data_IF_411213826923
#
_entry.id   IF_411213826923
#
_cell.length_a   1.000
_cell.length_b   1.000
_cell.length_c   1.000
_cell.angle_alpha   90.00
_cell.angle_beta   90.00
_cell.angle_gamma   90.00
#
_symmetry.space_group_name_H-M   'P 1'
#
loop_
_entity.id
_entity.type
_entity.pdbx_description
1 polymer ?
#
# COMPACT_ATOMS: atom_id res chain seq x y z
N UNK A 1 15.32 -30.89 -27.30
CA UNK A 1 15.96 -31.33 -25.73
C UNK A 1 16.69 -29.91 -25.98
N UNK A 2 18.06 -29.21 -26.49
CA UNK A 2 18.49 -28.67 -25.97
C UNK A 2 17.97 -27.41 -26.01
N UNK A 3 16.82 -26.68 -27.23
CA UNK A 3 16.07 -25.28 -26.90
C UNK A 3 15.18 -25.54 -26.33
N UNK A 4 14.77 -26.77 -25.72
CA UNK A 4 13.44 -26.55 -24.35
C UNK A 4 14.46 -26.26 -23.16
N UNK A 5 15.42 -26.78 -22.92
CA UNK A 5 16.27 -26.61 -21.79
C UNK A 5 17.23 -25.05 -21.72
N UNK A 6 16.96 -24.60 -22.75
CA UNK A 6 17.68 -22.68 -22.81
C UNK A 6 16.43 -22.23 -22.44
N UNK A 7 15.48 -22.77 -23.66
CA UNK A 7 13.80 -21.89 -22.99
C UNK A 7 13.60 -21.96 -21.25
N UNK A 8 13.78 -23.42 -20.99
CA UNK A 8 12.87 -23.02 -19.27
C UNK A 8 14.50 -22.88 -18.49
N UNK A 9 15.30 -22.69 -18.88
CA UNK A 9 16.49 -21.94 -18.17
C UNK A 9 16.35 -20.77 -18.26
N UNK A 10 15.93 -19.99 -19.19
CA UNK A 10 15.60 -18.24 -19.62
C UNK A 10 14.03 -17.83 -18.42
N UNK A 11 13.05 -19.05 -18.96
CA UNK A 11 12.06 -18.39 -17.71
C UNK A 11 12.39 -19.14 -16.33
N UNK A 12 12.72 -19.70 -16.13
CA UNK A 12 13.34 -19.65 -14.48
C UNK A 12 13.97 -18.31 -14.28
N UNK A 13 15.18 -18.31 -15.12
CA UNK A 13 15.76 -16.83 -14.81
C UNK A 13 15.06 -15.35 -14.34
N UNK A 14 14.05 -15.21 -15.25
CA UNK A 14 12.81 -14.30 -15.48
C UNK A 14 12.20 -14.53 -14.18
N UNK A 15 11.69 -15.63 -13.75
CA UNK A 15 10.38 -16.30 -12.76
C UNK A 15 11.60 -15.51 -11.22
N UNK A 16 12.64 -15.60 -11.48
CA UNK A 16 13.37 -15.41 -10.19
C UNK A 16 14.14 -13.97 -10.05
N UNK A 17 14.14 -13.38 -10.90
CA UNK A 17 14.32 -11.91 -10.94
C UNK A 17 12.96 -11.17 -10.29
N UNK A 18 11.63 -11.16 -10.85
CA UNK A 18 10.42 -10.87 -10.65
C UNK A 18 10.28 -11.07 -9.27
N UNK A 19 10.53 -12.12 -8.65
CA UNK A 19 10.26 -12.74 -7.19
C UNK A 19 11.28 -11.57 -6.63
N UNK A 20 12.37 -11.87 -6.59
CA UNK A 20 13.40 -10.86 -6.25
C UNK A 20 12.80 -9.13 -6.45
N UNK A 21 12.87 -8.78 -7.30
CA UNK A 21 12.48 -7.87 -7.36
C UNK A 21 11.15 -6.83 -6.42
N UNK A 22 10.13 -8.22 -6.26
CA UNK A 22 9.02 -8.15 -5.83
C UNK A 22 9.54 -7.87 -3.98
N UNK A 23 10.93 -8.95 -4.18
CA UNK A 23 10.89 -8.76 -2.15
C UNK A 23 11.59 -7.79 -1.42
N UNK A 24 12.43 -7.19 -2.54
CA UNK A 24 13.28 -5.63 -2.30
C UNK A 24 12.22 -4.80 -2.35
N UNK A 25 11.30 -4.68 -3.02
CA UNK A 25 10.11 -3.92 -2.65
C UNK A 25 9.78 -3.56 -1.34
N UNK A 26 9.43 -4.83 -0.68
CA UNK A 26 8.99 -4.79 0.54
C UNK A 26 10.51 -4.53 1.40
N UNK A 27 11.15 -4.95 0.97
CA UNK A 27 12.92 -4.26 2.04
C UNK A 27 12.73 -3.47 2.45
N UNK A 28 12.63 -2.60 0.77
CA UNK A 28 12.73 -0.85 0.90
C UNK A 28 11.77 -0.12 1.47
N UNK A 29 10.71 -0.52 1.67
CA UNK A 29 9.50 0.00 2.24
C UNK A 29 9.29 -0.73 3.57
N UNK A 30 10.16 -1.80 4.38
CA UNK A 30 9.69 -2.48 5.30
C UNK A 30 9.20 -1.37 6.49
N UNK A 31 9.79 -0.17 6.13
CA UNK A 31 9.43 0.96 7.43
C UNK A 31 8.41 2.25 6.95
N UNK A 32 8.12 1.85 5.82
CA UNK A 32 7.34 2.78 5.08
C UNK A 32 8.41 3.70 4.11
N UNK A 33 7.41 5.01 3.56
CA UNK A 33 8.54 6.25 3.10
C UNK A 33 9.13 7.16 4.23
N UNK A 34 10.50 7.14 3.61
CA UNK A 34 11.24 8.04 4.86
C UNK A 34 10.97 9.52 4.37
N UNK A 35 10.63 10.35 4.91
CA UNK A 35 9.92 12.14 4.98
C UNK A 35 11.42 12.84 4.72
N UNK A 36 12.22 13.51 3.58
CA UNK A 36 12.69 14.30 3.28
C UNK A 36 13.19 15.33 3.76
N UNK A 37 11.75 15.96 4.35
CA UNK A 37 11.75 17.26 5.25
C UNK A 37 11.88 17.64 6.74
N UNK A 38 11.49 16.31 7.12
CA UNK A 38 11.77 15.83 8.52
C UNK A 38 12.85 15.29 8.74
N UNK A 39 14.01 15.08 8.03
CA UNK A 39 15.34 14.60 8.31
C UNK A 39 16.82 15.47 7.91
N UNK A 40 17.90 15.44 8.19
CA UNK A 40 18.78 15.12 7.26
C UNK A 40 19.48 14.55 6.00
N UNK A 41 20.60 15.10 5.66
CA UNK A 41 21.20 14.88 4.82
C UNK A 41 20.80 12.76 4.11
N UNK A 42 21.12 11.96 4.82
CA UNK A 42 20.96 10.63 5.32
C UNK A 42 19.38 10.23 4.72
N UNK A 43 18.18 11.04 5.70
CA UNK A 43 17.05 10.36 5.58
C UNK A 43 16.98 10.74 4.10
N UNK A 44 17.73 12.30 3.13
CA UNK A 44 17.44 12.28 1.92
C UNK A 44 17.69 11.68 1.01
N UNK A 45 18.39 11.24 1.21
CA UNK A 45 19.57 9.87 0.21
C UNK A 45 18.70 8.62 0.28
N UNK A 46 18.12 8.34 1.42
CA UNK A 46 17.14 7.27 1.61
C UNK A 46 16.08 7.27 0.99
N UNK A 47 14.96 8.48 0.83
CA UNK A 47 14.22 9.02 0.35
C UNK A 47 14.22 8.80 -1.50
N UNK A 48 15.20 9.59 -2.04
CA UNK A 48 16.06 9.29 -3.11
C UNK A 48 16.51 7.44 -3.90
N UNK A 49 16.74 7.31 -3.01
CA UNK A 49 16.78 5.69 -3.11
C UNK A 49 15.47 5.09 -3.00
N UNK A 50 14.71 5.45 -2.18
CA UNK A 50 12.89 5.01 -2.31
C UNK A 50 12.24 4.99 -4.07
N UNK A 51 12.54 6.62 -3.85
CA UNK A 51 12.16 6.98 -5.51
C UNK A 51 12.91 6.21 -6.79
N UNK A 52 14.33 5.94 -6.97
CA UNK A 52 14.59 5.73 -7.69
C UNK A 52 14.37 4.44 -8.13
N UNK A 53 14.00 3.31 -6.60
CA UNK A 53 13.87 1.99 -7.06
C UNK A 53 11.78 2.02 -7.46
N UNK A 54 11.61 2.71 -7.33
CA UNK A 54 10.05 2.64 -8.05
C UNK A 54 9.88 2.88 -9.37
N UNK A 55 10.90 4.27 -9.72
CA UNK A 55 10.86 4.79 -10.81
C UNK A 55 11.57 3.43 -11.66
N UNK A 56 12.42 2.83 -11.39
CA UNK A 56 13.08 1.26 -11.91
C UNK A 56 12.07 0.36 -12.20
N UNK A 57 11.28 -0.16 -10.92
CA UNK A 57 10.39 -1.45 -10.97
C UNK A 57 9.78 -1.42 -11.65
N UNK A 58 8.40 0.03 -11.22
CA UNK A 58 7.49 0.08 -12.06
C UNK A 58 7.40 0.76 -13.15
N UNK A 59 6.25 0.40 -14.48
CA UNK A 59 5.73 1.51 -15.59
C UNK A 59 5.75 2.90 -15.18
N UNK A 60 6.18 3.86 -15.89
CA UNK A 60 5.86 5.11 -15.91
C UNK A 60 4.42 5.28 -15.77
N UNK A 61 3.37 4.79 -16.44
CA UNK A 61 2.02 4.77 -17.05
C UNK A 61 1.63 3.70 -15.58
N UNK A 62 2.38 2.96 -14.28
CA UNK A 62 1.55 2.01 -13.74
C UNK A 62 0.18 1.95 -13.49
N UNK A 63 -0.82 0.90 -13.14
CA UNK A 63 -2.06 1.14 -12.73
C UNK A 63 -1.75 0.41 -11.18
N UNK A 64 -2.62 1.67 -10.15
CA UNK A 64 -2.55 1.11 -8.98
C UNK A 64 -3.74 2.00 -8.24
N UNK A 65 -5.08 1.10 -8.35
CA UNK A 65 -5.90 0.80 -8.35
C UNK A 65 -6.93 1.88 -9.48
N UNK A 66 -7.75 3.12 -9.03
CA UNK A 66 -8.13 3.94 -9.72
C UNK A 66 -7.14 5.14 -10.27
N UNK A 67 -5.70 4.97 -9.56
CA UNK A 67 -4.35 6.31 -10.35
C UNK A 67 -4.22 5.71 -11.08
N UNK A 68 -3.04 6.41 -11.74
CA UNK A 68 -1.96 5.88 -12.47
C UNK A 68 -0.53 6.38 -12.58
N UNK A 69 0.46 6.11 -12.67
CA UNK A 69 1.91 6.52 -12.98
C UNK A 69 2.44 6.15 -11.08
N UNK A 70 3.83 6.20 -11.30
CA UNK A 70 4.96 6.11 -10.21
C UNK A 70 4.61 6.93 -8.82
N UNK A 71 4.01 8.18 -9.14
CA UNK A 71 3.87 9.49 -8.66
C UNK A 71 2.93 8.93 -7.65
N UNK A 72 1.91 8.36 -8.05
CA UNK A 72 0.60 7.86 -7.06
C UNK A 72 0.46 6.90 -6.73
N UNK A 73 1.69 6.14 -6.73
CA UNK A 73 2.60 4.60 -5.68
C UNK A 73 3.12 5.31 -4.55
N UNK A 74 3.84 6.61 -4.84
CA UNK A 74 4.86 7.35 -4.33
C UNK A 74 4.34 8.14 -2.87
N UNK A 75 3.06 8.78 -3.73
CA UNK A 75 2.51 9.63 -2.51
C UNK A 75 1.44 8.69 -2.00
N UNK A 76 0.88 7.31 -2.14
CA UNK A 76 0.29 6.75 -1.21
C UNK A 76 1.28 6.08 -0.09
N UNK A 77 2.38 5.60 -0.58
CA UNK A 77 3.65 5.63 0.54
C UNK A 77 3.72 6.83 1.75
N UNK A 78 3.70 7.84 0.75
CA UNK A 78 3.97 9.11 1.73
C UNK A 78 2.52 8.47 2.50
N UNK A 79 1.47 8.85 2.01
CA UNK A 79 0.21 8.97 3.37
C UNK A 79 0.30 7.52 4.51
N UNK A 80 0.71 6.40 3.26
CA UNK A 80 0.64 5.60 4.77
C UNK A 80 1.31 5.90 5.86
N UNK A 81 2.88 6.35 5.48
CA UNK A 81 3.82 6.70 6.37
C UNK A 81 3.23 7.61 7.48
N UNK A 82 2.57 8.57 7.21
CA UNK A 82 2.14 9.96 7.24
C UNK A 82 1.34 9.74 8.60
N UNK A 83 0.08 8.74 8.13
CA UNK A 83 -1.48 8.48 8.59
C UNK A 83 -0.96 7.58 10.11
N UNK A 84 0.25 6.93 10.33
CA UNK A 84 0.53 6.19 11.23
C UNK A 84 1.54 6.90 12.43
N UNK A 85 1.50 6.14 13.65
CA UNK A 85 2.50 6.46 14.54
C UNK A 85 4.04 5.54 13.80
N UNK A 86 3.43 4.15 13.74
CA UNK A 86 3.85 3.46 13.51
C UNK A 86 3.51 2.64 12.36
N UNK A 87 4.67 2.34 11.11
CA UNK A 87 4.36 1.61 10.36
C UNK A 87 5.18 0.84 9.97
N UNK A 88 4.91 -0.74 9.55
CA UNK A 88 5.89 -1.83 9.06
C UNK A 88 5.73 -3.12 8.09
N UNK A 89 6.07 -3.11 7.14
CA UNK A 89 5.25 -4.02 6.21
C UNK A 89 6.43 -5.28 6.50
N UNK A 90 6.08 -6.32 6.57
CA UNK A 90 6.90 -7.62 6.19
C UNK A 90 6.31 -8.60 5.05
N UNK A 91 7.67 -9.13 4.46
CA UNK A 91 6.83 -10.08 3.66
C UNK A 91 6.98 -11.33 4.31
N UNK A 92 5.80 -12.24 3.89
CA UNK A 92 5.61 -14.02 4.17
C UNK A 92 5.75 -14.76 3.20
N UNK A 93 5.12 -14.84 2.06
CA UNK A 93 5.45 -15.33 1.23
C UNK A 93 5.26 -14.88 -0.42
N UNK A 94 5.72 -14.94 -1.44
CA UNK A 94 5.94 -14.88 -2.67
C UNK A 94 5.93 -15.61 -3.58
N UNK A 95 4.60 -15.99 -5.14
CA UNK A 95 4.49 -16.70 -6.25
C UNK A 95 4.65 -16.21 -7.04
N UNK A 96 5.10 -16.77 -8.44
CA UNK A 96 4.59 -16.62 -9.59
C UNK A 96 3.52 -17.43 -10.15
N UNK A 97 2.86 -16.64 -10.93
CA UNK A 97 1.73 -17.36 -11.80
C UNK A 97 1.97 -16.59 -13.22
N UNK A 98 1.24 -16.62 -14.02
CA UNK A 98 0.83 -15.78 -15.23
C UNK A 98 2.19 -16.85 -16.78
N UNK A 99 1.90 -16.14 -17.77
CA UNK A 99 2.84 -15.98 -19.03
C UNK A 99 4.43 -15.60 -18.23
N UNK A 100 5.14 -16.65 -19.60
CA UNK A 100 6.61 -15.88 -19.43
C UNK A 100 6.64 -14.25 -19.94
N UNK A 101 5.81 -13.82 -21.14
CA UNK A 101 5.72 -12.36 -21.15
C UNK A 101 5.20 -11.66 -20.67
N UNK A 102 4.26 -12.05 -19.80
CA UNK A 102 3.31 -11.15 -18.62
C UNK A 102 3.05 -11.78 -17.39
N UNK A 103 4.33 -11.70 -16.45
CA UNK A 103 4.28 -12.69 -15.02
C UNK A 103 3.87 -11.87 -14.19
N UNK A 104 2.99 -12.53 -13.50
CA UNK A 104 2.35 -11.98 -11.95
C UNK A 104 2.89 -12.67 -11.13
N UNK A 105 3.03 -11.70 -10.27
CA UNK A 105 3.41 -12.23 -8.93
C UNK A 105 2.54 -11.63 -7.69
N UNK A 106 2.37 -12.38 -7.22
CA UNK A 106 1.89 -12.50 -5.53
C UNK A 106 1.84 -12.62 -4.30
N UNK A 107 2.26 -11.19 -3.63
CA UNK A 107 3.32 -11.53 -2.80
C UNK A 107 2.10 -11.51 -1.12
N UNK A 108 2.49 -12.35 -0.50
CA UNK A 108 1.49 -12.10 1.25
C UNK A 108 2.25 -11.88 1.89
N UNK A 109 1.75 -10.56 2.94
CA UNK A 109 2.20 -9.89 3.63
C UNK A 109 1.79 -9.61 5.11
N UNK A 110 2.32 -9.32 6.24
CA UNK A 110 2.16 -8.29 7.24
C UNK A 110 1.82 -6.82 7.10
N UNK A 111 1.13 -6.19 7.02
CA UNK A 111 1.12 -4.71 7.53
C UNK A 111 0.63 -4.08 9.00
N UNK A 112 2.03 -3.91 9.77
CA UNK A 112 1.98 -3.85 11.30
C UNK A 112 1.66 -2.19 11.33
N UNK A 113 0.35 -1.54 12.09
CA UNK A 113 0.22 -0.45 12.22
C UNK A 113 0.19 0.07 13.74
N UNK A 114 0.37 0.94 14.52
CA UNK A 114 0.06 1.79 15.50
C UNK A 114 -0.71 2.80 15.22
N UNK A 115 -2.48 3.00 15.42
CA UNK A 115 -3.28 3.90 15.00
C UNK A 115 -3.36 4.59 16.55
N UNK A 116 -3.37 6.61 16.12
CA UNK A 116 -3.13 7.44 16.47
C UNK A 116 -4.43 8.18 16.67
N UNK A 117 -4.96 8.94 17.20
CA UNK A 117 -6.42 9.84 17.36
C UNK A 117 -6.39 10.56 16.03
N UNK A 118 -5.63 10.99 15.21
CA UNK A 118 -5.26 11.15 13.58
C UNK A 118 -5.89 10.46 12.77
N UNK A 119 -5.19 9.23 13.33
CA UNK A 119 -5.66 7.62 12.05
C UNK A 119 -7.03 7.66 12.19
N UNK A 120 -7.59 8.04 13.66
CA UNK A 120 -9.15 7.40 13.56
C UNK A 120 -9.99 8.67 13.26
N UNK A 121 -9.40 9.85 13.62
CA UNK A 121 -10.26 11.07 12.56
C UNK A 121 -10.25 10.86 11.31
N UNK A 122 -9.47 10.38 10.68
CA UNK A 122 -9.46 10.23 8.77
C UNK A 122 -9.72 8.55 8.28
N UNK A 123 -9.77 7.49 9.38
CA UNK A 123 -10.16 6.37 8.50
C UNK A 123 -11.54 5.87 9.52
N UNK A 124 -11.85 6.12 10.46
CA UNK A 124 -13.11 5.91 10.99
C UNK A 124 -13.81 6.92 12.10
N UNK A 125 -13.75 8.16 11.34
CA UNK A 125 -14.23 9.47 11.87
C UNK A 125 -16.04 9.37 12.97
N UNK A 126 -16.46 8.66 12.18
CA UNK A 126 -17.63 7.86 12.57
C UNK A 126 -17.63 7.43 14.54
N UNK A 127 -16.30 6.84 14.52
CA UNK A 127 -16.11 6.20 15.81
C UNK A 127 -15.92 7.02 17.13
N UNK A 128 -15.19 8.47 16.87
CA UNK A 128 -14.82 9.13 17.67
C UNK A 128 -15.61 9.43 18.54
N UNK A 129 -16.97 9.61 18.05
CA UNK A 129 -17.42 9.06 19.74
C UNK A 129 -18.00 8.73 20.74
N UNK A 130 -17.01 7.23 20.39
CA UNK A 130 -17.32 5.91 20.99
C UNK A 130 -15.35 5.94 21.92
N UNK A 131 -15.65 6.42 22.87
CA UNK A 131 -14.09 6.86 23.68
C UNK A 131 -13.58 5.47 23.98
N UNK A 132 -14.17 4.52 24.31
CA UNK A 132 -14.07 2.70 24.77
C UNK A 132 -13.35 2.41 23.55
N UNK A 133 -14.13 2.63 22.18
CA UNK A 133 -13.83 1.92 21.12
C UNK A 133 -12.72 1.87 20.80
N UNK A 134 -12.08 3.53 20.68
CA UNK A 134 -11.13 4.47 20.19
C UNK A 134 -10.11 4.07 21.43
N UNK A 135 -10.01 3.97 22.48
CA UNK A 135 -9.02 3.55 23.25
C UNK A 135 -8.84 1.66 23.06
N UNK A 136 -9.63 1.12 22.92
CA UNK A 136 -9.09 -0.08 22.30
C UNK A 136 -8.52 -0.12 21.04
N UNK A 137 -8.59 0.59 20.12
CA UNK A 137 -8.17 0.56 18.82
C UNK A 137 -6.55 1.25 19.14
N UNK A 138 -6.38 2.29 20.05
CA UNK A 138 -5.29 2.63 20.40
C UNK A 138 -4.40 2.31 20.85
N UNK A 139 -4.66 1.39 21.88
CA UNK A 139 -3.75 0.90 22.89
C UNK A 139 -2.95 0.22 22.41
N UNK A 140 -2.57 -0.66 21.24
CA UNK A 140 -1.63 -1.56 20.67
C UNK A 140 -1.79 -1.59 19.65
N UNK A 141 -0.40 -1.73 18.79
CA UNK A 141 -0.43 -2.38 17.28
C UNK A 141 -1.45 -3.25 16.44
N UNK A 142 -1.96 -2.90 15.37
CA UNK A 142 -2.77 -3.87 14.97
C UNK A 142 -2.24 -4.19 13.59
N UNK A 143 -1.94 -5.58 13.64
CA UNK A 143 -1.83 -6.26 12.20
C UNK A 143 -2.85 -6.80 11.18
N UNK A 144 -2.37 -6.06 10.04
CA UNK A 144 -3.53 -6.59 8.92
C UNK A 144 -2.79 -7.57 7.70
N UNK A 145 -3.12 -8.66 7.65
CA UNK A 145 -2.93 -9.36 6.56
C UNK A 145 -2.93 -8.75 5.01
N UNK A 146 -1.62 -8.83 4.36
CA UNK A 146 -1.95 -7.80 3.03
C UNK A 146 -1.69 -9.09 1.57
N UNK A 147 -2.21 -8.44 0.50
CA UNK A 147 -1.75 -9.47 -0.37
C UNK A 147 -1.32 -8.25 -1.62
N UNK A 148 -0.42 -8.25 -1.91
CA UNK A 148 -0.21 -7.58 -3.36
C UNK A 148 0.16 -8.16 -4.24
N UNK A 149 -0.55 -7.53 -5.95
CA UNK A 149 -0.31 -8.12 -6.67
C UNK A 149 0.59 -7.27 -7.57
N UNK A 150 1.35 -7.90 -8.23
CA UNK A 150 2.47 -7.53 -9.67
C UNK A 150 2.19 -7.70 -10.61
N UNK A 151 1.32 -7.28 -11.70
CA UNK A 151 1.60 -7.65 -13.37
C UNK A 151 2.62 -6.79 -13.59
N UNK A 152 3.55 -7.49 -14.12
CA UNK A 152 4.76 -7.41 -15.21
C UNK A 152 4.59 -7.52 -16.45
N UNK A 153 5.17 -6.40 -17.56
CA UNK A 153 4.58 -6.04 -18.68
C UNK A 153 6.35 -6.80 -19.07
N UNK A 154 6.54 -6.88 -20.48
CA UNK A 154 7.70 -7.45 -21.51
C UNK A 154 9.35 -7.32 -20.73
N UNK A 155 9.21 -6.05 -20.05
CA UNK A 155 10.01 -5.15 -20.21
C UNK A 155 10.59 -5.54 -18.91
N UNK A 156 9.91 -6.06 -17.82
CA UNK A 156 10.37 -6.86 -16.57
C UNK A 156 9.47 -5.73 -15.53
N UNK A 157 8.74 -4.86 -15.97
CA UNK A 157 8.42 -3.24 -15.02
C UNK A 157 7.16 -4.16 -14.72
N UNK A 158 6.30 -3.78 -13.20
CA UNK A 158 5.21 -3.09 -13.10
C UNK A 158 4.40 -2.83 -14.04
N UNK A 159 3.59 -3.25 -14.48
CA UNK A 159 2.23 -1.88 -14.97
C UNK A 159 1.41 -2.03 -14.74
N UNK A 160 1.06 -3.27 -13.60
CA UNK A 160 -0.44 -2.74 -12.80
C UNK A 160 -0.04 -3.64 -11.07
N UNK A 161 -0.69 -2.80 -10.35
CA UNK A 161 -0.30 -3.34 -9.20
C UNK A 161 -1.69 -3.39 -8.12
N UNK A 162 -2.12 -4.09 -7.40
CA UNK A 162 -3.48 -4.55 -6.99
C UNK A 162 -2.59 -4.41 -5.47
N UNK A 163 -2.88 -3.81 -4.32
CA UNK A 163 -3.00 -3.65 -2.97
C UNK A 163 -4.62 -4.30 -2.38
N UNK A 164 -4.53 -5.40 -1.89
CA UNK A 164 -5.24 -5.98 -0.62
C UNK A 164 -4.83 -5.80 0.34
N UNK A 165 -5.74 -5.28 1.81
CA UNK A 165 -5.33 -5.33 3.35
C UNK A 165 -6.60 -6.12 3.36
N UNK A 166 -6.73 -7.15 4.53
CA UNK A 166 -7.73 -7.18 5.82
C UNK A 166 -7.56 -6.47 6.57
N UNK A 167 -8.50 -5.43 6.35
CA UNK A 167 -8.84 -4.65 7.50
C UNK A 167 -9.65 -5.54 9.06
N UNK A 168 -10.59 -5.76 8.15
CA UNK A 168 -11.76 -6.87 8.94
C UNK A 168 -11.12 -7.57 9.78
N UNK A 169 -9.80 -8.45 9.53
CA UNK A 169 -9.28 -9.66 10.53
C UNK A 169 -8.53 -8.98 11.09
N UNK A 170 -7.73 -7.31 10.88
CA UNK A 170 -7.10 -7.03 11.96
C UNK A 170 -7.51 -6.12 12.99
N UNK A 171 -8.59 -5.55 12.61
CA UNK A 171 -9.86 -4.76 13.69
C UNK A 171 -10.48 -6.11 14.28
N UNK A 172 -10.85 -7.24 13.63
CA UNK A 172 -11.51 -8.33 14.92
C UNK A 172 -10.75 -8.80 15.74
N UNK A 173 -9.24 -9.00 15.01
CA UNK A 173 -8.28 -9.36 15.87
C UNK A 173 -8.26 -8.62 17.55
N UNK A 174 -8.10 -7.28 17.36
CA UNK A 174 -8.07 -6.51 17.80
C UNK A 174 -9.37 -6.14 18.72
N UNK A 175 -10.61 -6.06 19.06
CA UNK A 175 -11.89 -6.24 18.94
C UNK A 175 -12.14 -7.82 19.76
N UNK A 176 -12.03 -9.03 19.53
CA UNK A 176 -12.39 -9.60 19.52
C UNK A 176 -13.63 -9.98 19.68
N UNK A 177 -14.56 -8.98 18.73
CA UNK A 177 -16.20 -9.26 18.60
C UNK A 177 -16.59 -8.62 17.10
N UNK A 178 -17.04 -9.39 16.06
CA UNK A 178 -17.22 -9.35 15.00
C UNK A 178 -18.42 -8.11 14.81
N UNK A 179 -19.19 -8.14 15.60
CA UNK A 179 -20.39 -6.80 15.94
C UNK A 179 -19.28 -5.87 15.86
N UNK A 180 -18.80 -5.43 17.15
CA UNK A 180 -18.16 -4.27 17.30
C UNK A 180 -16.93 -4.42 16.05
N UNK A 181 -16.29 -5.17 15.79
CA UNK A 181 -16.27 -4.99 13.86
C UNK A 181 -16.52 -4.04 12.88
N UNK A 182 -17.45 -4.69 12.87
CA UNK A 182 -18.70 -4.12 11.80
C UNK A 182 -19.25 -3.01 11.60
N UNK A 183 -19.23 -2.14 13.53
CA UNK A 183 -19.51 -1.08 13.36
C UNK A 183 -18.35 -0.17 12.75
N UNK A 184 -17.35 -0.66 13.63
CA UNK A 184 -15.89 0.18 13.22
C UNK A 184 -16.15 0.26 11.14
N UNK A 185 -16.40 -0.60 10.68
CA UNK A 185 -15.94 -0.73 9.65
C UNK A 185 -16.82 -0.18 8.11
N UNK A 186 -18.60 -0.16 8.88
CA UNK A 186 -19.17 0.05 8.33
C UNK A 186 -18.92 1.67 7.67
N UNK A 187 -18.25 2.65 8.02
CA UNK A 187 -18.32 3.87 7.87
C UNK A 187 -16.81 4.46 7.66
N UNK A 188 -16.24 2.81 7.47
CA UNK A 188 -14.53 3.40 7.63
C UNK A 188 -14.33 4.32 6.23
N UNK A 189 -13.54 4.88 5.80
CA UNK A 189 -13.20 5.62 5.00
C UNK A 189 -11.66 5.42 4.51
N UNK A 190 -12.08 4.15 3.82
CA UNK A 190 -11.05 3.23 2.97
C UNK A 190 -11.33 3.19 1.84
N UNK A 191 -10.52 3.78 1.04
CA UNK A 191 -11.17 3.58 -1.22
C UNK A 191 -10.75 2.34 -1.16
N UNK A 192 -10.33 2.18 -3.10
CA UNK A 192 -9.79 1.30 -3.77
C UNK A 192 -8.48 1.02 -3.73
N UNK A 193 -7.96 -0.01 -3.62
CA UNK A 193 -6.55 -0.30 -3.46
C UNK A 193 -6.01 -0.20 -2.09
N UNK A 194 -7.15 -0.03 -1.09
CA UNK A 194 -6.37 0.21 0.56
C UNK A 194 -6.32 1.94 0.76
N UNK A 195 -6.35 2.84 -0.57
CA UNK A 195 -5.90 4.05 -0.51
C UNK A 195 -6.19 4.82 0.50
N UNK A 196 -5.50 5.63 0.84
CA UNK A 196 -6.11 6.66 2.20
C UNK A 196 -6.18 8.39 1.73
N UNK A 197 -7.00 8.96 1.85
CA UNK A 197 -7.23 10.47 1.76
C UNK A 197 -7.96 10.56 0.90
N UNK A 198 -8.59 9.15 -0.10
CA UNK A 198 -9.49 9.94 -1.22
C UNK A 198 -10.68 10.28 -0.84
N UNK A 199 -11.56 11.37 -0.58
CA UNK A 199 -12.61 11.66 -0.96
C UNK A 199 -12.84 11.52 -2.42
N UNK A 200 -14.28 10.62 -2.40
CA UNK A 200 -15.02 10.62 -3.79
C UNK A 200 -15.30 11.70 -3.91
N UNK A 201 -14.82 12.31 -5.18
CA UNK A 201 -16.10 13.22 -6.06
C UNK A 201 -17.72 13.08 -5.36
N UNK A 202 -17.31 14.24 -4.14
CA UNK A 202 -18.88 14.71 -3.91
C UNK A 202 -19.98 15.05 -5.28
N UNK A 203 -20.48 14.46 -6.11
CA UNK A 203 -21.28 15.11 -6.97
C UNK A 203 -22.72 15.04 -5.94
N UNK A 204 -22.87 16.36 -5.44
CA UNK A 204 -24.22 17.22 -5.18
C UNK A 204 -23.49 18.10 -5.86
N UNK A 205 -24.29 18.13 -6.73
CA UNK A 205 -25.07 19.45 -7.40
C UNK A 205 -25.96 20.29 -6.29
N UNK A 206 -25.50 20.76 -5.68
CA UNK A 206 -25.93 21.93 -5.27
C UNK A 206 -25.05 23.41 -4.03
N UNK A 207 -25.53 24.74 -4.77
CA UNK A 207 -24.54 25.44 -4.67
C UNK A 207 -24.07 25.57 -3.51
N UNK A 208 -22.87 26.20 -3.83
CA UNK A 208 -22.24 26.96 -2.29
C UNK A 208 -21.20 25.41 -1.63
N UNK A 209 -20.40 25.47 -1.58
CA UNK A 209 -19.29 25.62 -0.69
C UNK A 209 -17.59 25.64 -1.18
N UNK A 210 -17.12 26.46 -0.88
CA UNK A 210 -15.57 26.10 -1.10
C UNK A 210 -14.87 25.68 0.15
N UNK A 211 -14.23 24.59 0.08
CA UNK A 211 -13.32 23.73 0.25
C UNK A 211 -12.45 23.14 -0.22
N UNK A 212 -11.45 24.02 -0.80
CA UNK A 212 -9.99 23.67 -2.26
C UNK A 212 -9.24 23.05 -1.13
N UNK A 213 -8.99 21.81 -1.03
CA UNK A 213 -7.05 21.50 -0.61
C UNK A 213 -6.66 20.76 -1.81
N UNK A 214 -6.09 22.30 -2.37
CA UNK A 214 -5.18 21.65 -3.46
C UNK A 214 -3.65 21.74 -2.51
N UNK A 215 -2.92 20.14 -2.55
CA UNK A 215 -1.81 20.02 -1.91
C UNK A 215 -0.79 19.50 -3.53
N UNK A 216 0.42 20.72 -3.16
CA UNK A 216 1.68 20.84 -4.37
C UNK A 216 2.36 20.35 -4.38
N UNK A 217 2.04 19.98 -5.94
CA UNK A 217 4.14 19.78 -6.60
C UNK A 217 4.42 20.67 -7.80
N UNK A 218 4.75 21.95 -7.31
CA UNK A 218 5.37 23.16 -8.45
C UNK A 218 7.38 22.18 -8.61
#
# INVERSE_FOLDING_TARGET
HWLETKLWSTRLAREGAVLKAAEQYYTVFAHGMHNPEAGGDRVQKCFDMQVGFVEAFMDKDVEFGDSRGVSAVINQWHLYTQFHANLSVRLLSTEVCGTEDAPIVVAKGVLSVRLNRGSIEKMFPHILANEELVQVLLSRKIEYPTSTTYVFNARSQVERQDLDVDFIAGINERLGSTYATSRVMQRALISDCCKLGQVAPVDFDDGSTRLGLSYIMS
#
